data_IF_765795889288
#
_entry.id   IF_765795889288
#
_cell.length_a   1.000
_cell.length_b   1.000
_cell.length_c   1.000
_cell.angle_alpha   90.00
_cell.angle_beta   90.00
_cell.angle_gamma   90.00
#
_symmetry.space_group_name_H-M   'P 1'
#
loop_
_entity.id
_entity.type
_entity.pdbx_description
1 polymer ?
#
# COMPACT_ATOMS: atom_id res chain seq x y z
N UNK A 1 14.31 -12.28 28.76
CA UNK A 1 15.37 -11.33 28.08
C UNK A 1 14.96 -10.02 28.42
N UNK A 2 16.14 -8.95 28.68
CA UNK A 2 16.03 -8.24 29.22
C UNK A 2 15.80 -6.90 27.83
N UNK A 3 14.65 -6.43 27.77
CA UNK A 3 14.52 -4.59 27.58
C UNK A 3 15.78 -4.05 26.99
N UNK A 4 16.68 -3.89 27.85
CA UNK A 4 17.64 -3.22 27.13
C UNK A 4 18.79 -4.11 26.04
N UNK A 5 18.41 -5.65 25.54
CA UNK A 5 18.79 -6.42 24.41
C UNK A 5 18.39 -6.08 23.17
N UNK A 6 17.06 -5.73 23.36
CA UNK A 6 15.99 -5.16 22.31
C UNK A 6 16.26 -3.76 21.57
N UNK A 7 16.43 -3.05 22.64
CA UNK A 7 16.89 -1.50 21.98
C UNK A 7 18.38 -1.85 21.84
N UNK A 8 18.99 -2.54 22.32
CA UNK A 8 20.77 -2.47 21.96
C UNK A 8 20.53 -3.10 20.43
N UNK A 9 19.84 -3.96 20.16
CA UNK A 9 19.53 -4.80 18.71
C UNK A 9 18.89 -3.86 17.62
N UNK A 10 18.47 -2.64 17.81
CA UNK A 10 17.90 -2.07 17.32
C UNK A 10 18.93 -0.78 17.13
N UNK A 11 19.79 -0.27 17.79
CA UNK A 11 20.77 0.62 17.89
C UNK A 11 21.70 -0.23 17.53
N UNK A 12 22.57 -1.25 18.16
CA UNK A 12 23.17 -2.05 16.54
C UNK A 12 22.70 -2.13 15.60
N UNK A 13 21.72 -2.52 15.33
CA UNK A 13 21.18 -2.13 13.72
C UNK A 13 21.32 -1.07 13.24
N UNK A 14 21.28 0.12 14.02
CA UNK A 14 21.78 1.53 12.97
C UNK A 14 23.03 1.17 12.52
N UNK A 15 23.68 0.68 12.81
CA UNK A 15 25.16 0.66 12.56
C UNK A 15 25.25 -0.37 11.43
N UNK A 16 24.31 -1.34 11.73
CA UNK A 16 24.26 -2.58 10.27
C UNK A 16 23.32 -2.46 9.18
N UNK A 17 22.62 -1.52 9.85
CA UNK A 17 21.48 -0.77 8.99
C UNK A 17 21.90 0.63 8.12
N UNK A 18 23.82 0.57 7.46
CA UNK A 18 24.36 1.21 6.68
C UNK A 18 24.58 0.62 5.47
N UNK A 19 23.68 -1.03 5.43
CA UNK A 19 23.99 -1.50 4.28
C UNK A 19 22.72 -0.61 3.61
N UNK A 20 23.66 0.17 2.64
CA UNK A 20 22.43 1.01 2.12
C UNK A 20 21.91 0.49 0.61
N UNK A 21 21.47 -0.66 1.12
CA UNK A 21 20.10 -1.63 0.22
C UNK A 21 18.54 -0.93 0.53
N UNK A 22 18.49 -1.23 -1.06
CA UNK A 22 17.04 -0.94 -0.74
C UNK A 22 16.09 -2.06 -0.27
N UNK A 23 15.29 -1.98 0.72
CA UNK A 23 14.23 -3.51 0.89
C UNK A 23 13.18 -3.47 -0.27
N UNK A 24 13.14 -4.89 -0.53
CA UNK A 24 11.73 -5.12 -1.50
C UNK A 24 10.69 -4.69 -0.18
N UNK A 25 8.86 -4.94 -1.20
CA UNK A 25 8.07 -4.60 -0.39
C UNK A 25 7.47 -5.87 0.66
N UNK A 26 8.19 -6.85 0.42
CA UNK A 26 7.03 -7.71 1.60
C UNK A 26 8.35 -7.41 2.72
N UNK A 27 9.95 -7.56 2.46
CA UNK A 27 10.86 -6.83 3.80
C UNK A 27 10.42 -5.23 4.47
N UNK A 28 9.63 -4.65 3.39
CA UNK A 28 9.51 -3.54 4.20
C UNK A 28 8.13 -3.60 5.15
N UNK A 29 6.81 -4.46 4.66
CA UNK A 29 5.55 -5.03 5.54
C UNK A 29 5.94 -5.75 6.80
N UNK A 30 7.59 -6.30 6.60
CA UNK A 30 7.86 -7.60 7.83
C UNK A 30 8.69 -6.75 8.51
N UNK A 31 9.24 -5.21 8.48
CA UNK A 31 9.55 -4.07 9.26
C UNK A 31 8.49 -4.04 10.14
N UNK A 32 7.13 -3.55 9.22
CA UNK A 32 6.05 -2.78 10.13
C UNK A 32 5.73 -3.79 10.69
N UNK A 33 5.65 -5.08 10.65
CA UNK A 33 4.98 -6.22 11.51
C UNK A 33 5.95 -6.30 13.04
N UNK A 34 7.33 -6.59 12.16
CA UNK A 34 7.84 -6.16 13.83
C UNK A 34 8.18 -4.76 14.46
N UNK A 35 8.07 -3.98 14.12
CA UNK A 35 7.58 -2.83 15.00
C UNK A 35 5.55 -2.90 15.82
N UNK A 36 5.26 -3.40 14.75
CA UNK A 36 3.71 -3.75 16.00
C UNK A 36 3.79 -4.70 16.87
N UNK A 37 4.96 -6.00 16.38
CA UNK A 37 5.24 -6.72 17.70
C UNK A 37 5.67 -6.40 18.55
N UNK A 38 6.45 -5.63 18.20
CA UNK A 38 7.80 -4.92 19.53
C UNK A 38 6.72 -3.55 19.68
N UNK A 39 5.96 -2.84 19.53
CA UNK A 39 4.80 -2.10 20.78
C UNK A 39 3.76 -2.51 21.32
N UNK A 40 3.49 -4.07 20.95
CA UNK A 40 3.02 -4.86 21.64
C UNK A 40 3.42 -5.22 23.20
N UNK A 41 4.97 -5.85 22.48
CA UNK A 41 5.77 -6.36 23.84
C UNK A 41 5.90 -5.26 24.96
N UNK A 42 6.03 -4.28 24.74
CA UNK A 42 5.98 -2.96 25.56
C UNK A 42 5.07 -2.42 26.17
N UNK A 43 3.63 -2.34 25.41
CA UNK A 43 2.33 -1.93 25.96
C UNK A 43 2.19 -2.39 27.58
N UNK A 44 2.10 -1.20 28.06
CA UNK A 44 1.54 -1.48 29.90
C UNK A 44 3.26 -1.35 30.56
N UNK A 45 4.11 -1.78 29.78
CA UNK A 45 5.73 -1.51 30.29
C UNK A 45 6.23 -0.50 31.13
N UNK A 46 7.59 -0.39 31.59
CA UNK A 46 8.13 0.55 32.41
C UNK A 46 8.74 1.66 31.49
N UNK A 47 8.72 1.70 29.62
CA UNK A 47 9.14 2.19 28.52
C UNK A 47 7.93 3.65 28.15
N UNK A 48 7.74 4.65 28.84
CA UNK A 48 6.69 5.37 28.46
C UNK A 48 6.60 5.97 27.68
N UNK A 49 8.20 6.12 26.71
CA UNK A 49 7.48 6.48 25.13
C UNK A 49 6.87 5.65 24.19
N UNK A 50 7.52 4.39 24.12
CA UNK A 50 6.98 3.49 23.44
C UNK A 50 5.45 3.28 23.60
N UNK A 51 4.87 3.23 24.95
CA UNK A 51 3.89 3.05 25.32
C UNK A 51 2.43 3.97 25.26
N UNK A 52 3.19 5.49 25.35
CA UNK A 52 2.75 6.44 24.74
C UNK A 52 1.94 6.21 23.03
N UNK A 53 2.33 5.47 22.22
CA UNK A 53 2.16 5.14 21.06
C UNK A 53 0.85 4.50 21.12
N UNK A 54 0.89 3.18 21.62
CA UNK A 54 -0.58 2.12 22.19
C UNK A 54 -1.32 3.27 22.28
N UNK A 55 -1.12 3.91 23.88
CA UNK A 55 -1.77 4.54 24.45
C UNK A 55 -2.62 5.09 23.61
N UNK A 56 -2.08 6.17 22.23
CA UNK A 56 -2.24 7.45 21.12
C UNK A 56 -3.24 6.28 20.12
N UNK A 57 -2.98 5.37 20.69
CA UNK A 57 -4.11 4.36 19.18
C UNK A 57 -4.81 3.96 20.21
N UNK A 58 -5.11 3.65 20.93
CA UNK A 58 -5.97 3.16 21.60
C UNK A 58 -7.25 3.95 21.95
N UNK A 59 -6.70 5.55 22.24
CA UNK A 59 -7.78 6.75 21.91
C UNK A 59 -8.60 7.03 20.26
N UNK A 60 -7.17 6.56 19.37
CA UNK A 60 -8.17 7.10 18.24
C UNK A 60 -8.86 5.70 18.06
N UNK A 61 -8.50 4.59 18.23
CA UNK A 61 -9.28 3.42 17.81
C UNK A 61 -10.63 3.68 18.43
N UNK A 62 -10.66 3.80 19.83
CA UNK A 62 -11.42 3.98 20.11
C UNK A 62 -12.74 4.95 18.89
N UNK A 63 -12.30 6.66 18.93
CA UNK A 63 -12.58 7.45 18.17
C UNK A 63 -13.44 7.00 16.96
N UNK A 64 -12.77 6.41 16.30
CA UNK A 64 -12.76 5.67 15.00
C UNK A 64 -13.59 4.31 15.07
N UNK A 65 -13.83 3.66 16.09
CA UNK A 65 -15.13 2.39 16.13
C UNK A 65 -16.23 2.82 15.53
N UNK A 66 -16.66 2.04 14.97
CA UNK A 66 -18.20 1.53 14.64
C UNK A 66 -18.83 0.79 15.63
N UNK A 67 -19.87 1.07 16.27
CA UNK A 67 -20.79 -0.30 16.88
C UNK A 67 -19.73 -1.13 17.92
N UNK A 68 -18.19 -0.01 18.27
CA UNK A 68 -17.62 -0.58 19.36
C UNK A 68 -16.69 -2.08 18.63
N UNK A 69 -16.88 -2.17 17.22
CA UNK A 69 -15.52 -2.77 16.47
C UNK A 69 -14.37 -1.79 15.89
N UNK A 70 -13.29 -2.02 16.09
CA UNK A 70 -11.91 -0.85 15.10
C UNK A 70 -12.11 -1.29 13.49
N UNK A 71 -12.75 -0.02 12.90
CA UNK A 71 -12.71 0.02 11.98
C UNK A 71 -11.20 -0.55 11.27
N UNK A 72 -9.86 -0.01 11.92
CA UNK A 72 -8.62 -0.07 11.22
C UNK A 72 -8.00 -1.06 11.93
N UNK A 73 -7.49 -1.61 11.00
CA UNK A 73 -6.51 -3.13 11.65
C UNK A 73 -5.22 -2.53 11.47
N UNK A 74 -4.36 -2.97 12.60
CA UNK A 74 -2.84 -3.31 12.99
C UNK A 74 -1.41 -4.18 12.33
N UNK A 75 -0.64 -4.51 12.47
CA UNK A 75 0.04 -5.46 12.11
C UNK A 75 0.14 -5.62 10.61
N UNK A 76 -0.02 -7.19 10.28
CA UNK A 76 0.10 -7.40 9.26
C UNK A 76 -1.43 -7.52 8.32
N UNK A 77 -2.28 -6.98 9.18
CA UNK A 77 -3.77 -6.58 8.43
C UNK A 77 -3.80 -5.38 7.84
N UNK A 78 -2.84 -4.49 8.46
CA UNK A 78 -2.81 -2.80 8.22
C UNK A 78 -2.88 -3.44 6.84
N UNK A 79 -2.16 -3.83 5.93
CA UNK A 79 -2.07 -3.52 4.54
C UNK A 79 -3.32 -3.56 3.37
N UNK A 80 -3.48 -2.27 3.71
CA UNK A 80 -4.66 -2.32 2.51
C UNK A 80 -4.37 -1.12 0.99
N UNK A 81 -2.84 -1.46 0.91
CA UNK A 81 -2.45 -1.38 -0.59
C UNK A 81 -1.24 -1.83 -0.81
N UNK A 82 -0.55 -1.76 -2.24
CA UNK A 82 0.54 -2.27 -2.17
C UNK A 82 1.60 -2.54 -1.49
N UNK A 83 2.19 -1.06 -1.28
CA UNK A 83 3.16 -0.87 -0.60
C UNK A 83 3.25 0.04 1.18
N UNK A 84 3.59 -0.04 2.21
CA UNK A 84 3.66 0.81 3.36
C UNK A 84 3.46 2.69 3.25
N UNK A 85 4.07 2.64 1.67
CA UNK A 85 3.39 4.04 1.47
C UNK A 85 2.28 4.86 0.63
N UNK A 86 1.67 3.68 0.35
CA UNK A 86 0.49 3.96 -0.38
C UNK A 86 -0.96 3.76 0.44
N UNK A 87 -0.41 2.38 1.70
CA UNK A 87 -1.68 2.85 2.58
C UNK A 87 -1.62 3.45 3.94
N UNK A 88 0.14 4.59 3.67
CA UNK A 88 -0.24 5.58 4.66
C UNK A 88 -1.25 6.48 3.92
N UNK A 89 -1.10 6.83 2.30
CA UNK A 89 -1.84 7.79 1.58
C UNK A 89 -3.38 7.02 1.79
N UNK A 90 -3.75 5.98 1.51
CA UNK A 90 -5.02 5.71 1.99
C UNK A 90 -5.57 5.97 3.64
N UNK A 91 -4.60 6.24 4.47
CA UNK A 91 -5.10 6.74 5.76
C UNK A 91 -5.49 8.08 5.74
N UNK A 92 -4.37 8.73 4.93
CA UNK A 92 -4.39 10.48 4.88
C UNK A 92 -5.54 10.55 3.69
N UNK A 93 -5.92 10.07 2.91
CA UNK A 93 -7.05 10.11 2.11
C UNK A 93 -8.52 9.17 2.57
N UNK A 94 -8.51 8.52 3.50
CA UNK A 94 -9.59 8.66 4.61
C UNK A 94 -9.38 9.65 5.88
N UNK A 95 -9.26 10.90 5.57
CA UNK A 95 -8.88 11.30 7.00
C UNK A 95 -8.57 10.53 8.17
N UNK A 96 -8.03 9.46 8.17
CA UNK A 96 -7.75 8.97 9.37
C UNK A 96 -5.89 9.12 9.64
N UNK A 97 -5.39 8.87 11.06
CA UNK A 97 -4.43 8.93 11.52
C UNK A 97 -3.85 7.10 11.27
N UNK A 98 -2.31 6.98 10.75
CA UNK A 98 -1.94 5.51 10.35
C UNK A 98 -1.49 5.54 11.93
N UNK A 99 -1.65 3.89 11.70
CA UNK A 99 -1.32 3.04 12.85
C UNK A 99 0.07 3.25 13.00
N UNK A 100 0.51 3.66 14.38
CA UNK A 100 2.42 3.96 14.45
C UNK A 100 3.22 3.15 14.20
N UNK A 101 3.23 1.66 14.08
CA UNK A 101 4.15 0.52 13.58
C UNK A 101 4.28 1.10 11.81
N UNK A 102 3.31 1.75 10.87
CA UNK A 102 3.15 1.95 9.58
C UNK A 102 3.96 3.36 9.69
N UNK A 103 4.03 4.32 10.57
CA UNK A 103 4.70 5.54 10.67
C UNK A 103 6.84 4.78 10.73
N UNK A 104 6.36 4.27 11.83
CA UNK A 104 8.03 3.45 12.14
C UNK A 104 8.26 2.73 11.08
N UNK A 105 8.01 1.83 10.31
CA UNK A 105 8.53 1.24 9.02
C UNK A 105 8.82 2.34 8.04
N UNK A 106 8.03 3.33 8.00
CA UNK A 106 8.28 4.21 6.51
C UNK A 106 9.46 5.06 7.15
N UNK A 107 9.59 5.48 8.23
CA UNK A 107 10.54 6.02 8.96
C UNK A 107 12.05 5.46 9.24
N UNK A 108 11.63 4.02 8.98
CA UNK A 108 13.34 3.42 8.45
C UNK A 108 13.65 2.93 7.51
N UNK A 109 12.78 2.47 6.33
CA UNK A 109 12.47 3.19 4.59
C UNK A 109 13.31 4.46 4.43
N UNK A 110 13.18 5.65 5.24
CA UNK A 110 13.49 7.14 5.50
C UNK A 110 15.11 6.90 6.16
N UNK A 111 15.25 6.50 6.89
CA UNK A 111 16.95 6.37 7.21
C UNK A 111 17.89 5.83 6.40
N UNK A 112 17.32 4.67 5.99
CA UNK A 112 17.96 3.82 4.74
C UNK A 112 18.12 4.69 3.55
N UNK A 113 17.31 5.76 3.21
CA UNK A 113 17.42 6.27 1.92
C UNK A 113 18.51 7.52 2.65
N UNK A 114 18.34 7.70 3.80
CA UNK A 114 19.57 9.69 3.57
C UNK A 114 20.80 8.62 4.17
N UNK A 115 21.11 7.35 4.81
CA UNK A 115 22.03 6.89 4.64
C UNK A 115 22.61 6.00 3.38
N UNK A 116 22.16 6.22 2.58
CA UNK A 116 22.26 5.04 1.36
C UNK A 116 23.35 6.84 0.91
N UNK A 117 23.08 7.80 1.00
CA UNK A 117 23.69 9.09 0.56
C UNK A 117 23.75 9.09 -1.06
N UNK A 118 22.96 9.31 -1.07
CA UNK A 118 22.15 9.65 -2.92
C UNK A 118 22.52 8.49 -4.25
N UNK A 119 22.92 7.28 -3.27
CA UNK A 119 23.61 6.11 -4.07
C UNK A 119 21.77 5.39 -4.16
N UNK A 120 20.85 5.67 -3.71
CA UNK A 120 19.80 4.72 -3.88
C UNK A 120 18.36 6.17 -4.38
N UNK A 121 17.13 5.70 -5.09
CA UNK A 121 16.41 7.15 -5.58
C UNK A 121 15.11 6.62 -4.53
N UNK A 122 14.63 7.68 -3.61
CA UNK A 122 13.60 7.77 -3.44
C UNK A 122 12.20 6.42 -4.18
N UNK A 123 12.56 6.44 -5.07
CA UNK A 123 11.35 5.58 -5.72
C UNK A 123 12.20 3.81 -5.23
N UNK A 124 13.20 3.25 -5.58
CA UNK A 124 13.80 2.52 -5.23
C UNK A 124 13.80 2.61 -3.24
N UNK A 125 13.98 3.65 -2.58
CA UNK A 125 13.59 2.75 -1.34
C UNK A 125 12.28 2.70 -1.09
N UNK A 126 11.39 3.46 -1.32
CA UNK A 126 10.01 3.03 -1.05
C UNK A 126 9.12 2.21 -1.78
N UNK A 127 9.21 2.26 -3.10
CA UNK A 127 8.62 1.33 -3.93
C UNK A 127 9.70 0.25 -4.25
N UNK A 128 10.69 -0.04 -3.68
CA UNK A 128 11.53 -1.35 -4.42
C UNK A 128 12.32 -1.00 -5.69
N UNK A 129 12.99 -2.01 -6.06
CA UNK A 129 13.90 -1.92 -6.93
C UNK A 129 12.99 -1.75 -8.89
N UNK A 130 13.83 -0.16 -9.49
CA UNK A 130 13.08 0.14 -10.51
C UNK A 130 13.45 -1.16 -11.59
N UNK A 131 12.15 -1.53 -12.27
CA UNK A 131 11.72 -2.67 -13.73
C UNK A 131 12.03 -1.39 -14.79
N UNK A 132 13.59 -2.04 -15.58
CA UNK A 132 14.12 -1.26 -16.98
C UNK A 132 12.54 -1.64 -17.99
N UNK A 133 12.47 -0.28 -18.20
CA UNK A 133 11.31 -0.28 -19.55
C UNK A 133 10.00 -0.11 -18.89
N UNK A 134 9.64 0.03 -17.52
CA UNK A 134 8.48 -0.13 -16.98
C UNK A 134 8.01 1.35 -17.06
N UNK A 135 9.08 2.16 -16.63
CA UNK A 135 8.52 3.53 -16.04
C UNK A 135 8.71 3.80 -14.58
N UNK A 136 8.68 4.88 -14.37
CA UNK A 136 8.71 5.01 -13.03
C UNK A 136 7.59 4.51 -12.54
N UNK A 137 7.52 4.31 -10.66
CA UNK A 137 5.99 4.14 -9.71
C UNK A 137 5.21 4.70 -10.59
N UNK A 138 4.77 5.88 -10.91
CA UNK A 138 3.67 7.25 -11.04
C UNK A 138 3.28 6.40 -12.24
N UNK A 139 3.92 6.45 -13.08
CA UNK A 139 3.77 5.79 -14.66
C UNK A 139 2.89 4.44 -14.31
N UNK A 140 3.80 3.77 -14.12
CA UNK A 140 3.04 2.17 -13.70
C UNK A 140 1.55 2.14 -12.51
N UNK A 141 1.37 3.23 -11.96
CA UNK A 141 0.58 3.35 -10.91
C UNK A 141 -0.77 3.88 -11.94
N UNK A 142 -0.71 4.60 -12.73
CA UNK A 142 -1.35 5.50 -13.63
C UNK A 142 -1.92 4.58 -14.74
N UNK A 143 -0.90 3.65 -15.67
CA UNK A 143 -1.43 2.66 -16.17
C UNK A 143 -2.21 1.50 -15.34
N UNK A 144 -2.05 1.26 -14.50
CA UNK A 144 -3.06 0.46 -13.81
C UNK A 144 -4.61 0.84 -13.61
N UNK A 145 -4.58 1.68 -12.99
CA UNK A 145 -5.95 2.64 -12.92
C UNK A 145 -6.65 2.79 -14.15
N UNK A 146 -5.74 2.89 -15.19
CA UNK A 146 -6.06 3.10 -16.67
C UNK A 146 -6.77 2.05 -17.04
N UNK A 147 -6.32 0.94 -17.07
CA UNK A 147 -6.30 -0.90 -17.16
C UNK A 147 -7.67 -0.85 -16.27
N UNK A 148 -7.83 -0.93 -15.44
CA UNK A 148 -9.07 -0.92 -14.17
C UNK A 148 -10.31 0.02 -14.89
N UNK A 149 -10.01 0.79 -14.85
CA UNK A 149 -10.95 1.90 -15.51
C UNK A 149 -11.50 1.56 -16.65
N UNK A 150 -10.70 0.74 -17.77
CA UNK A 150 -10.98 0.76 -19.20
C UNK A 150 -11.52 -1.00 -19.25
N UNK A 151 -11.28 -2.11 -18.05
CA UNK A 151 -12.30 -3.03 -17.99
C UNK A 151 -13.69 -3.16 -17.20
N UNK A 152 -13.56 -2.00 -16.42
CA UNK A 152 -15.00 -1.87 -15.76
C UNK A 152 -16.06 -1.07 -16.73
N UNK A 153 -15.89 -0.41 -17.85
CA UNK A 153 -16.09 0.90 -18.46
C UNK A 153 -16.37 -0.53 -19.55
N UNK A 154 -15.40 -1.09 -19.99
CA UNK A 154 -15.96 -2.12 -21.00
C UNK A 154 -16.58 -3.08 -20.85
N UNK A 155 -16.82 -3.66 -19.77
CA UNK A 155 -17.58 -4.89 -19.39
C UNK A 155 -19.11 -3.85 -19.13
N UNK A 156 -19.36 -2.69 -18.40
CA UNK A 156 -20.18 -2.14 -18.57
C UNK A 156 -20.79 -1.60 -19.85
N UNK A 157 -20.26 -1.28 -20.69
CA UNK A 157 -20.63 -0.74 -22.09
C UNK A 157 -21.41 -1.95 -22.71
N UNK A 158 -20.65 -3.43 -22.69
CA UNK A 158 -21.32 -4.66 -23.08
C UNK A 158 -22.44 -5.36 -22.52
N UNK A 159 -22.30 -4.72 -21.85
CA UNK A 159 -24.18 -5.39 -20.18
C UNK A 159 -25.00 -4.01 -21.08
N UNK A 160 -24.65 -3.33 -21.50
CA UNK A 160 -25.46 -2.25 -22.14
C UNK A 160 -26.09 -2.70 -23.84
N UNK A 161 -25.07 -3.67 -24.66
CA UNK A 161 -25.96 -4.32 -25.81
C UNK A 161 -24.87 -3.93 -26.82
N UNK A 162 -24.03 -3.23 -26.53
CA UNK A 162 -22.58 -2.99 -27.55
C UNK A 162 -21.87 -3.80 -27.61
N UNK A 163 -21.41 -3.67 -28.82
CA UNK A 163 -20.23 -4.65 -29.70
C UNK A 163 -18.84 -4.56 -29.31
N UNK A 164 -17.94 -5.28 -29.81
CA UNK A 164 -16.86 -5.00 -28.64
C UNK A 164 -15.94 -4.12 -29.68
N UNK A 165 -16.71 -4.00 -30.69
CA UNK A 165 -16.08 -2.54 -31.79
C UNK A 165 -16.07 -1.59 -31.24
N UNK A 166 -17.38 -1.20 -31.11
CA UNK A 166 -18.51 -0.04 -31.27
C UNK A 166 -17.87 0.67 -29.23
N UNK A 167 -17.82 -0.55 -28.58
CA UNK A 167 -17.28 -0.05 -27.29
C UNK A 167 -15.38 -0.17 -27.32
N UNK A 168 -15.12 -0.44 -28.18
CA UNK A 168 -12.92 0.16 -28.11
C UNK A 168 -13.26 1.49 -28.73
N UNK A 169 -14.25 1.60 -30.32
CA UNK A 169 -14.07 3.00 -30.89
C UNK A 169 -14.25 4.35 -29.62
N UNK A 170 -15.30 3.86 -29.07
CA UNK A 170 -16.08 4.84 -27.60
C UNK A 170 -15.32 5.37 -26.32
N UNK A 171 -14.70 4.67 -25.84
CA UNK A 171 -13.36 4.86 -24.98
C UNK A 171 -12.22 4.85 -25.26
N UNK A 172 -11.62 4.87 -26.79
CA UNK A 172 -10.64 5.48 -27.31
C UNK A 172 -11.06 6.98 -27.84
N UNK A 173 -12.15 7.29 -28.46
CA UNK A 173 -12.84 8.68 -28.22
C UNK A 173 -12.86 9.34 -26.98
N UNK A 174 -13.41 8.67 -26.35
CA UNK A 174 -13.42 9.25 -24.66
C UNK A 174 -12.08 9.69 -23.93
N UNK A 175 -10.84 8.69 -24.61
CA UNK A 175 -9.56 9.03 -24.12
C UNK A 175 -8.63 10.01 -25.16
N UNK A 176 -9.25 10.39 -25.96
CA UNK A 176 -8.59 11.47 -26.60
C UNK A 176 -8.03 10.94 -27.75
N UNK A 177 -8.72 9.73 -28.21
CA UNK A 177 -7.84 8.72 -28.97
C UNK A 177 -6.37 7.83 -29.24
N UNK A 178 -6.21 8.04 -27.54
CA UNK A 178 -5.11 7.35 -27.26
C UNK A 178 -5.50 6.49 -25.98
N UNK A 179 -5.07 5.12 -25.72
CA UNK A 179 -4.85 4.28 -27.20
C UNK A 179 -6.18 3.81 -28.05
N UNK A 180 -6.13 3.47 -29.17
CA UNK A 180 -6.70 3.59 -30.11
C UNK A 180 -7.59 2.19 -30.10
N UNK A 181 -8.59 1.99 -30.65
CA UNK A 181 -9.77 0.98 -30.32
C UNK A 181 -8.90 -0.04 -30.82
N UNK A 182 -7.82 -0.34 -31.89
CA UNK A 182 -7.45 -1.99 -32.06
C UNK A 182 -6.69 -2.49 -31.11
N UNK A 183 -5.69 -1.44 -30.47
CA UNK A 183 -4.95 -1.33 -29.46
C UNK A 183 -5.86 -1.89 -27.79
N UNK A 184 -7.20 -1.02 -27.57
CA UNK A 184 -7.89 -1.30 -26.53
C UNK A 184 -8.53 -3.04 -26.95
N UNK A 185 -8.86 -3.48 -28.37
CA UNK A 185 -8.99 -4.59 -28.54
C UNK A 185 -7.99 -5.64 -28.30
N UNK A 186 -6.83 -5.76 -28.62
CA UNK A 186 -5.83 -6.55 -27.91
C UNK A 186 -5.42 -6.42 -26.71
N UNK A 187 -5.58 -5.68 -25.71
CA UNK A 187 -5.85 -5.20 -24.08
C UNK A 187 -7.27 -6.23 -23.78
N UNK A 188 -8.03 -5.95 -24.32
CA UNK A 188 -9.40 -6.89 -24.04
C UNK A 188 -9.53 -8.51 -24.62
N UNK A 189 -8.22 -8.77 -24.90
CA UNK A 189 -8.74 -10.26 -25.91
C UNK A 189 -8.77 -11.18 -24.55
N UNK A 190 -9.72 -11.92 -25.18
CA UNK A 190 -9.62 -13.38 -24.14
C UNK A 190 -10.72 -12.60 -22.24
N UNK A 191 -10.69 -11.73 -22.39
CA UNK A 191 -12.36 -11.24 -21.52
C UNK A 191 -13.45 -11.21 -21.53
N UNK A 192 -14.15 -11.82 -20.97
CA UNK A 192 -15.49 -12.62 -20.96
C UNK A 192 -16.48 -12.08 -19.90
N UNK A 193 -16.09 -10.83 -19.24
CA UNK A 193 -16.83 -10.24 -18.18
C UNK A 193 -16.30 -9.86 -16.77
N UNK A 194 -16.70 -9.42 -16.25
CA UNK A 194 -16.45 -9.40 -14.61
C UNK A 194 -17.76 -10.39 -13.79
N UNK A 195 -17.41 -11.38 -13.37
CA UNK A 195 -18.01 -12.18 -12.76
C UNK A 195 -17.96 -11.15 -11.22
N UNK A 196 -19.25 -10.57 -11.18
CA UNK A 196 -19.93 -9.98 -9.60
C UNK A 196 -20.27 -11.40 -8.60
N UNK A 197 -19.20 -11.76 -7.78
CA UNK A 197 -20.41 -13.00 -6.64
C UNK A 197 -21.42 -12.17 -6.07
N UNK A 198 -21.99 -12.19 -6.00
CA UNK A 198 -23.04 -11.72 -5.50
C UNK A 198 -23.17 -12.66 -3.90
N UNK A 199 -22.46 -12.34 -3.14
CA UNK A 199 -22.23 -12.68 -1.83
C UNK A 199 -23.76 -12.74 -1.20
N UNK A 200 -24.44 -13.65 -1.33
CA UNK A 200 -25.44 -13.58 -0.11
C UNK A 200 -26.08 -12.58 0.79
N UNK A 201 -27.13 -12.32 0.57
CA UNK A 201 -28.36 -11.59 1.25
C UNK A 201 -28.65 -12.97 2.58
N UNK A 202 -27.54 -13.16 3.44
CA UNK A 202 -28.63 -13.85 4.74
C UNK A 202 -29.09 -13.24 5.32
N UNK A 203 -30.68 -13.27 5.79
CA UNK A 203 -31.60 -12.68 6.16
C UNK A 203 -31.52 -12.96 7.65
#
# INVERSE_FOLDING_TARGET
MSNKGLLDRAFKNVEAMARGEALDLDAQWEEVEAWYRYLEDVRGGDYPVADSFNEAWDELNEQYSIHGKPIMKRGSECKTSDSPLSTLFYYVDMGFYPPPELLFGLFEVWKRYVGARGKMSLEEAFFGPTKKGAGNYAKRTASRFRKVWLTWEFDRMLREGMTRSEVAEELSNQMGGKPDADSILRMMRGFTGLHVSSASEEK
#
